data_IF_750112217281
#
_entry.id   IF_750112217281
#
_cell.length_a   1.000
_cell.length_b   1.000
_cell.length_c   1.000
_cell.angle_alpha   90.00
_cell.angle_beta   90.00
_cell.angle_gamma   90.00
#
_symmetry.space_group_name_H-M   'P 1'
#
loop_
_entity.id
_entity.type
_entity.pdbx_description
1 polymer ?
#
# COMPACT_ATOMS: atom_id res chain seq x y z
N UNK A 1 -26.91 10.07 -10.81
CA UNK A 1 -26.13 9.60 -9.52
C UNK A 1 -25.07 8.50 -9.87
N UNK A 2 -25.12 8.50 -11.71
CA UNK A 2 -24.65 7.19 -12.09
C UNK A 2 -23.23 7.18 -12.64
N UNK A 3 -22.22 8.25 -13.15
CA UNK A 3 -21.15 8.95 -13.27
C UNK A 3 -19.75 8.18 -12.80
N UNK A 4 -20.31 7.84 -11.04
CA UNK A 4 -19.02 7.95 -9.81
C UNK A 4 -18.46 6.71 -10.12
N UNK A 5 -19.29 5.74 -10.47
CA UNK A 5 -18.95 4.15 -10.05
C UNK A 5 -17.23 4.11 -11.23
N UNK A 6 -17.08 4.28 -12.67
CA UNK A 6 -16.21 4.13 -13.34
C UNK A 6 -15.07 4.99 -12.92
N UNK A 7 -14.38 5.81 -11.89
CA UNK A 7 -13.65 7.24 -12.00
C UNK A 7 -12.26 6.05 -11.12
N UNK A 8 -12.54 4.89 -10.73
CA UNK A 8 -11.59 4.05 -9.78
C UNK A 8 -11.68 3.10 -9.93
N UNK A 9 -12.04 2.47 -10.91
CA UNK A 9 -11.72 0.87 -11.00
C UNK A 9 -10.35 1.11 -11.75
N UNK A 10 -9.64 0.71 -10.79
CA UNK A 10 -8.15 0.26 -11.48
C UNK A 10 -7.93 -1.07 -12.14
N UNK A 11 -7.64 -1.29 -14.07
CA UNK A 11 -8.23 -2.67 -14.36
C UNK A 11 -5.92 -2.72 -14.17
N UNK A 12 -6.08 -3.95 -13.35
CA UNK A 12 -4.87 -4.22 -13.00
C UNK A 12 -4.37 -5.09 -13.92
N UNK A 13 -5.07 -5.74 -14.65
CA UNK A 13 -4.81 -6.44 -15.58
C UNK A 13 -3.84 -5.76 -16.99
N UNK A 14 -3.81 -4.48 -16.89
CA UNK A 14 -3.53 -3.24 -17.99
C UNK A 14 -2.09 -2.96 -17.27
N UNK A 15 -2.50 -3.00 -15.99
CA UNK A 15 -0.77 -2.99 -15.41
C UNK A 15 -0.02 -3.35 -15.36
N UNK A 16 -0.14 -5.40 -15.48
CA UNK A 16 0.43 -6.33 -16.13
C UNK A 16 1.09 -6.39 -16.73
N UNK A 17 0.00 -6.49 -18.06
CA UNK A 17 0.45 -6.67 -19.36
C UNK A 17 1.23 -5.26 -19.01
N UNK A 18 1.45 -3.88 -19.67
CA UNK A 18 2.47 -3.19 -19.02
C UNK A 18 3.79 -3.46 -18.68
N UNK A 19 3.95 -4.19 -17.48
CA UNK A 19 4.91 -4.78 -17.10
C UNK A 19 5.15 -6.10 -17.79
N UNK A 20 4.75 -6.83 -18.67
CA UNK A 20 4.96 -8.12 -19.51
C UNK A 20 5.01 -9.46 -18.52
N UNK A 21 3.86 -9.00 -17.13
CA UNK A 21 3.77 -10.36 -16.12
C UNK A 21 2.27 -10.60 -16.40
N UNK A 22 2.18 -12.32 -16.38
CA UNK A 22 1.18 -12.69 -16.40
C UNK A 22 0.83 -12.79 -14.73
N UNK A 23 -0.79 -13.56 -15.07
CA UNK A 23 -1.87 -13.31 -13.65
C UNK A 23 -1.19 -14.17 -12.60
N UNK A 24 -0.49 -15.63 -13.72
CA UNK A 24 0.24 -16.70 -12.66
C UNK A 24 1.61 -16.55 -12.15
N UNK A 25 2.09 -15.45 -12.38
CA UNK A 25 3.36 -14.99 -12.20
C UNK A 25 3.07 -13.67 -11.05
N UNK A 26 1.94 -12.89 -11.14
CA UNK A 26 1.80 -12.10 -10.17
C UNK A 26 1.30 -12.71 -9.00
N UNK A 27 0.75 -13.94 -9.08
CA UNK A 27 0.20 -14.73 -7.67
C UNK A 27 1.02 -15.40 -6.85
N UNK A 28 1.88 -15.67 -7.87
CA UNK A 28 3.07 -16.48 -6.81
C UNK A 28 3.71 -15.07 -6.07
N UNK A 29 4.10 -13.95 -7.01
CA UNK A 29 4.71 -12.56 -5.89
C UNK A 29 4.44 -12.78 -4.79
N UNK A 30 2.58 -12.16 -4.84
CA UNK A 30 1.83 -12.03 -3.55
C UNK A 30 2.14 -13.26 -3.15
N UNK A 31 1.58 -14.79 -3.32
CA UNK A 31 2.27 -15.83 -2.05
C UNK A 31 3.36 -15.70 -1.05
N UNK A 32 4.65 -15.14 -2.38
CA UNK A 32 6.10 -15.17 -1.73
C UNK A 32 5.79 -14.09 -0.54
N UNK A 33 5.55 -13.19 -0.83
CA UNK A 33 5.13 -12.07 -0.25
C UNK A 33 4.62 -12.04 1.42
N UNK A 34 3.21 -12.45 0.98
CA UNK A 34 2.40 -13.14 2.21
C UNK A 34 2.97 -14.03 3.01
N UNK A 35 3.80 -14.95 2.45
CA UNK A 35 4.28 -15.88 3.04
C UNK A 35 5.74 -15.54 4.42
N UNK A 36 6.17 -14.45 3.63
CA UNK A 36 7.19 -13.92 3.97
C UNK A 36 6.27 -12.71 5.51
N UNK A 37 5.91 -12.14 5.05
CA UNK A 37 5.16 -11.43 6.06
C UNK A 37 4.41 -11.98 7.97
N UNK A 38 4.07 -13.31 6.73
CA UNK A 38 3.55 -14.72 8.30
C UNK A 38 4.95 -15.10 8.74
N UNK A 39 5.88 -15.31 8.48
CA UNK A 39 7.51 -15.46 9.34
C UNK A 39 7.92 -14.28 10.36
N UNK A 40 7.39 -13.31 9.73
CA UNK A 40 7.91 -11.89 10.86
C UNK A 40 6.44 -11.55 11.86
N UNK A 41 7.06 -11.92 12.87
CA UNK A 41 6.27 -11.64 14.06
C UNK A 41 5.80 -10.16 14.16
N UNK A 42 6.76 -8.86 13.88
CA UNK A 42 6.82 -8.03 13.96
C UNK A 42 5.47 -6.95 13.29
N UNK A 43 4.98 -7.65 12.46
CA UNK A 43 4.21 -6.97 11.55
C UNK A 43 2.49 -6.91 12.45
N UNK A 44 1.70 -5.80 12.26
CA UNK A 44 0.58 -5.61 13.13
C UNK A 44 -0.45 -6.15 12.12
N UNK A 45 -0.51 -6.36 11.01
CA UNK A 45 -1.78 -7.24 10.28
C UNK A 45 -1.04 -8.07 9.23
N UNK A 46 -1.63 -8.78 8.65
CA UNK A 46 -1.60 -9.20 7.02
C UNK A 46 -2.13 -8.54 6.12
N UNK A 47 -1.59 -8.07 5.44
CA UNK A 47 -1.86 -7.27 4.12
C UNK A 47 -2.74 -8.24 3.11
N UNK A 48 -3.92 -7.43 2.88
CA UNK A 48 -4.66 -7.85 1.70
C UNK A 48 -4.31 -8.56 0.24
N UNK A 49 -4.46 -9.51 -0.93
CA UNK A 49 -3.91 -9.34 -2.02
C UNK A 49 -3.81 -8.44 -2.44
N UNK A 50 -4.99 -7.48 -2.86
CA UNK A 50 -4.35 -6.35 -3.49
C UNK A 50 -3.65 -5.57 -3.30
N UNK A 51 -3.68 -5.02 -2.13
CA UNK A 51 -2.97 -4.32 -1.15
C UNK A 51 -1.35 -5.02 -1.44
N UNK A 52 -0.57 -6.25 -1.57
CA UNK A 52 0.18 -6.97 -1.90
C UNK A 52 0.62 -6.11 -3.02
N UNK A 53 -0.24 -6.14 -4.75
CA UNK A 53 -0.33 -6.52 -5.79
C UNK A 53 0.07 -4.56 -6.22
N UNK A 54 -0.78 -3.79 -5.00
CA UNK A 54 -0.17 -2.19 -5.74
C UNK A 54 1.58 -2.12 -4.88
N UNK A 55 1.62 -2.68 -3.70
CA UNK A 55 3.29 -2.39 -3.56
C UNK A 55 3.81 -3.34 -4.42
N UNK A 56 3.51 -4.33 -5.25
CA UNK A 56 4.44 -5.24 -6.15
C UNK A 56 4.73 -4.05 -7.31
N UNK A 57 3.45 -3.59 -7.75
CA UNK A 57 3.08 -2.47 -9.20
C UNK A 57 4.31 -1.17 -9.06
N UNK A 58 4.25 -0.56 -7.67
CA UNK A 58 5.28 0.47 -7.21
C UNK A 58 6.25 -0.12 -7.18
N UNK A 59 7.01 -1.19 -6.98
CA UNK A 59 8.28 -1.77 -6.85
C UNK A 59 9.21 -2.07 -8.28
N UNK A 60 8.11 -2.52 -9.46
CA UNK A 60 8.25 -2.71 -10.75
C UNK A 60 8.24 -4.37 -10.55
N UNK A 61 7.73 -4.95 -9.82
CA UNK A 61 7.48 -6.65 -9.27
C UNK A 61 9.22 -7.25 -8.91
N UNK A 62 9.81 -6.21 -8.12
CA UNK A 62 10.94 -6.73 -7.01
C UNK A 62 11.05 -7.13 -5.83
N UNK A 63 10.86 -8.51 -5.71
CA UNK A 63 10.40 -9.05 -4.80
C UNK A 63 11.65 -8.04 -3.42
N UNK A 64 12.31 -8.26 -3.57
CA UNK A 64 13.57 -8.00 -2.20
C UNK A 64 12.77 -6.04 -2.39
N UNK A 65 12.57 -5.50 -2.97
CA UNK A 65 12.67 -3.88 -3.02
C UNK A 65 10.84 -3.44 -2.42
N UNK A 66 10.30 -4.60 -2.40
CA UNK A 66 8.64 -4.67 -2.25
C UNK A 66 8.64 -4.96 -0.58
N UNK A 67 9.65 -5.76 -0.23
CA UNK A 67 9.47 -6.12 1.13
C UNK A 67 10.42 -5.53 2.08
N UNK A 68 11.26 -4.35 1.36
CA UNK A 68 12.00 -3.09 1.76
C UNK A 68 10.61 -2.06 1.87
N UNK A 69 10.40 -1.90 1.17
CA UNK A 69 8.67 -0.82 1.03
C UNK A 69 7.36 -0.94 2.16
N UNK A 70 7.42 -2.38 1.82
CA UNK A 70 6.52 -2.78 3.45
C UNK A 70 7.03 -2.69 4.54
N UNK A 71 8.35 -2.57 5.00
CA UNK A 71 9.16 -2.59 6.21
C UNK A 71 8.90 -1.41 6.54
N UNK A 72 9.11 -0.62 5.55
CA UNK A 72 9.36 1.08 5.73
C UNK A 72 7.94 1.74 6.27
N UNK A 73 6.94 0.97 5.54
CA UNK A 73 5.42 1.91 4.99
C UNK A 73 5.11 1.15 6.79
N UNK A 74 5.31 0.35 7.50
CA UNK A 74 4.85 -0.18 8.67
C UNK A 74 5.82 0.39 10.30
N UNK A 75 7.05 0.60 9.71
CA UNK A 75 7.69 1.31 10.49
C UNK A 75 7.50 2.59 10.36
N UNK A 76 7.51 3.37 9.78
CA UNK A 76 7.53 4.89 9.86
C UNK A 76 6.53 5.68 10.44
N UNK A 77 4.92 4.28 10.87
CA UNK A 77 3.87 4.44 11.64
C UNK A 77 4.46 4.54 13.31
N UNK A 78 5.55 4.02 13.23
CA UNK A 78 6.21 4.11 14.57
C UNK A 78 7.15 4.76 14.97
N UNK A 79 7.85 5.23 13.52
CA UNK A 79 9.10 6.21 13.68
C UNK A 79 8.42 7.51 13.93
N UNK A 80 7.28 8.25 13.89
CA UNK A 80 7.01 9.31 13.41
C UNK A 80 5.22 9.04 13.63
N UNK A 81 4.79 8.55 15.00
CA UNK A 81 3.88 9.07 15.47
C UNK A 81 2.66 10.21 15.40
N UNK A 82 3.36 11.34 15.34
CA UNK A 82 2.76 12.70 15.26
C UNK A 82 2.37 13.38 13.76
N UNK A 83 2.86 12.42 12.42
CA UNK A 83 2.49 12.43 11.39
C UNK A 83 0.51 11.38 11.55
N UNK A 84 1.00 10.40 12.06
CA UNK A 84 -0.33 9.46 12.05
C UNK A 84 -1.46 9.88 12.95
N UNK A 85 -1.10 10.51 14.28
CA UNK A 85 -2.25 10.60 15.52
C UNK A 85 -2.71 11.56 15.30
N UNK A 86 -2.42 12.81 14.41
CA UNK A 86 -3.08 14.29 13.71
C UNK A 86 -4.01 14.12 12.68
N UNK A 87 -3.99 12.82 12.34
CA UNK A 87 -4.52 12.79 10.50
C UNK A 87 -6.18 13.30 10.42
N UNK A 88 -6.66 13.27 11.56
CA UNK A 88 -8.20 13.82 11.47
C UNK A 88 -8.31 15.60 10.77
N UNK A 89 -8.61 15.54 9.83
CA UNK A 89 -9.05 16.76 9.34
C UNK A 89 -9.65 17.40 10.04
N UNK A 90 -11.30 17.44 11.03
CA UNK A 90 -12.17 18.18 11.43
C UNK A 90 -11.23 18.62 13.20
N UNK A 91 -9.81 17.78 13.60
CA UNK A 91 -9.64 18.15 14.42
C UNK A 91 -9.12 19.71 14.58
N UNK A 92 -9.56 20.01 15.89
CA UNK A 92 -9.02 21.36 16.52
C UNK A 92 -7.34 21.80 16.34
N UNK A 93 -6.82 20.49 16.24
CA UNK A 93 -5.44 20.79 15.86
C UNK A 93 -5.23 21.04 14.35
N UNK A 94 -5.94 20.54 13.53
CA UNK A 94 -5.29 20.74 11.83
C UNK A 94 -6.41 22.02 11.73
N UNK A 95 -7.43 22.09 12.45
CA UNK A 95 -8.50 24.03 12.38
C UNK A 95 -7.04 25.25 12.47
N UNK A 96 -6.39 25.01 13.69
CA UNK A 96 -5.16 25.66 13.71
C UNK A 96 -3.81 25.98 12.87
N UNK A 97 -4.14 24.74 12.05
CA UNK A 97 -2.68 24.77 11.27
C UNK A 97 -3.42 25.66 9.59
N UNK A 98 -4.84 26.04 9.46
CA UNK A 98 -5.18 26.94 8.25
C UNK A 98 -4.96 28.35 8.37
N UNK A 99 -5.70 28.37 9.92
CA UNK A 99 -5.38 30.06 10.54
C UNK A 99 -4.37 30.43 10.24
N UNK A 100 -2.90 29.73 9.81
CA UNK A 100 -1.28 30.13 9.56
C UNK A 100 -0.94 30.80 8.11
N UNK A 101 -1.77 30.65 7.90
CA UNK A 101 -1.57 30.68 6.10
C UNK A 101 -2.26 32.14 5.88
#
# INVERSE_FOLDING_TARGET
MEETENFLVTDHKKVWTNFGKTEEAVSKDVKIIQDWIKCNHYFPEIPNDIMIQHFLVNCNFSIERTKQCLDMYYAVRIVIPEMYNYINPTSSYMAAAYELV
#
